data_IF_627101160674
#
_entry.id   IF_627101160674
#
_cell.length_a   1.000
_cell.length_b   1.000
_cell.length_c   1.000
_cell.angle_alpha   90.00
_cell.angle_beta   90.00
_cell.angle_gamma   90.00
#
_symmetry.space_group_name_H-M   'P 1'
#
loop_
_entity.id
_entity.type
_entity.pdbx_description
1 polymer ?
#
# COMPACT_ATOMS: atom_id res chain seq x y z
N UNK A 1 26.80 -7.02 -3.35
CA UNK A 1 26.83 -5.45 -3.26
C UNK A 1 25.60 -4.98 -4.12
N UNK A 2 24.53 -4.89 -3.05
CA UNK A 2 23.64 -4.27 -4.26
C UNK A 2 23.11 -3.09 -4.39
N UNK A 3 24.32 -2.20 -3.75
CA UNK A 3 24.38 -0.77 -4.10
C UNK A 3 23.17 0.35 -4.03
N UNK A 4 23.33 0.88 -5.12
CA UNK A 4 22.30 1.20 -5.39
C UNK A 4 20.80 0.84 -5.79
N UNK A 5 20.59 -0.43 -6.18
CA UNK A 5 19.42 -1.06 -6.22
C UNK A 5 19.03 -1.74 -5.26
N UNK A 6 19.52 -1.25 -3.97
CA UNK A 6 19.59 -2.29 -2.39
C UNK A 6 17.63 -1.84 -2.25
N UNK A 7 16.86 -2.43 -1.70
CA UNK A 7 15.54 -1.99 -1.26
C UNK A 7 15.63 -0.94 -0.42
N UNK A 8 16.63 -0.77 0.47
CA UNK A 8 16.40 0.47 1.07
C UNK A 8 16.43 1.50 0.63
N UNK A 9 17.09 1.52 -0.76
CA UNK A 9 17.30 2.42 -0.69
C UNK A 9 16.23 3.39 -2.01
N UNK A 10 14.84 2.14 -1.98
CA UNK A 10 13.35 2.48 -2.51
C UNK A 10 12.72 2.44 -1.35
N UNK A 11 12.76 2.23 -0.21
CA UNK A 11 12.59 2.54 0.77
C UNK A 11 12.33 4.34 1.11
N UNK A 12 13.91 4.32 1.19
CA UNK A 12 14.30 5.84 1.68
C UNK A 12 13.58 6.96 0.78
N UNK A 13 13.70 6.48 -0.90
CA UNK A 13 13.31 7.52 -1.78
C UNK A 13 11.31 7.45 -1.66
N UNK A 14 10.61 6.32 -1.48
CA UNK A 14 9.36 6.14 -1.18
C UNK A 14 9.20 7.27 -0.01
N UNK A 15 9.56 7.12 1.15
CA UNK A 15 9.57 8.08 2.38
C UNK A 15 10.01 10.01 1.89
N UNK A 16 11.09 10.16 1.12
CA UNK A 16 11.48 11.13 0.22
C UNK A 16 9.76 11.53 -0.50
N UNK A 17 9.18 10.94 -1.36
CA UNK A 17 8.43 11.02 -2.24
C UNK A 17 6.98 11.48 -1.06
N UNK A 18 6.49 10.84 0.22
CA UNK A 18 5.61 11.17 0.87
C UNK A 18 5.96 12.71 1.17
N UNK A 19 7.20 12.95 1.71
CA UNK A 19 7.87 14.23 2.90
C UNK A 19 7.23 15.35 0.95
N UNK A 20 7.46 15.18 0.08
CA UNK A 20 7.09 16.32 -1.02
C UNK A 20 5.35 15.97 -1.17
N UNK A 21 4.86 14.96 -1.09
CA UNK A 21 3.23 14.83 -1.07
C UNK A 21 2.82 15.87 -0.03
N UNK A 22 3.35 15.52 1.28
CA UNK A 22 3.10 16.53 2.68
C UNK A 22 3.18 17.99 2.49
N UNK A 23 4.15 18.02 1.49
CA UNK A 23 4.50 20.21 1.06
C UNK A 23 3.76 20.28 -0.59
N UNK A 24 2.69 19.41 -0.77
CA UNK A 24 2.27 19.13 -1.82
C UNK A 24 2.79 19.84 -3.64
N UNK A 25 3.96 19.47 -3.42
CA UNK A 25 5.01 19.19 -4.82
C UNK A 25 4.45 17.37 -5.46
N UNK A 26 3.50 17.58 -5.58
CA UNK A 26 3.09 16.21 -6.37
C UNK A 26 3.77 15.81 -7.71
N UNK A 27 4.11 16.71 -8.04
CA UNK A 27 5.52 16.17 -9.27
C UNK A 27 6.87 15.58 -8.63
N UNK A 28 7.34 16.35 -7.59
CA UNK A 28 8.77 15.91 -6.92
C UNK A 28 8.11 14.20 -6.11
N UNK A 29 6.82 14.01 -5.55
CA UNK A 29 6.34 13.09 -4.81
C UNK A 29 6.46 11.68 -5.69
N UNK A 30 5.28 12.09 -7.11
CA UNK A 30 5.71 11.13 -8.38
C UNK A 30 7.06 10.87 -8.86
N UNK A 31 8.08 11.84 -8.80
CA UNK A 31 9.45 11.41 -9.65
C UNK A 31 9.66 10.55 -8.34
N UNK A 32 9.82 10.64 -6.73
CA UNK A 32 10.79 9.82 -6.08
C UNK A 32 9.65 8.23 -6.08
N UNK A 33 8.79 8.36 -5.85
CA UNK A 33 8.12 7.22 -5.62
C UNK A 33 8.45 6.29 -7.14
N UNK A 34 8.29 6.87 -8.38
CA UNK A 34 8.69 6.26 -9.49
C UNK A 34 10.08 5.34 -9.30
N UNK A 35 11.20 5.96 -9.15
CA UNK A 35 12.55 5.65 -8.76
C UNK A 35 12.61 4.53 -7.57
N UNK A 36 11.55 4.59 -6.38
CA UNK A 36 11.93 3.96 -5.32
C UNK A 36 10.90 2.79 -6.15
N UNK A 37 10.19 2.60 -7.18
CA UNK A 37 9.45 1.38 -7.54
C UNK A 37 10.62 0.91 -8.89
N UNK A 38 11.41 1.42 -9.21
CA UNK A 38 12.38 1.31 -10.27
C UNK A 38 13.40 0.21 -9.40
N UNK A 39 13.84 0.66 -8.00
CA UNK A 39 14.39 0.17 -7.24
C UNK A 39 14.05 -1.66 -6.80
N UNK A 40 12.74 -1.28 -6.26
CA UNK A 40 12.24 -2.40 -6.13
C UNK A 40 11.71 -3.10 -6.84
N UNK A 41 11.48 -3.09 -8.13
CA UNK A 41 11.46 -4.08 -9.63
C UNK A 41 12.51 -5.01 -9.65
N UNK A 42 13.67 -3.76 -9.58
CA UNK A 42 15.24 -4.50 -9.67
C UNK A 42 16.04 -5.35 -8.66
N UNK A 43 15.16 -5.46 -7.76
CA UNK A 43 15.93 -5.89 -6.60
C UNK A 43 14.80 -7.17 -6.05
N UNK A 44 15.60 -7.89 -5.10
CA UNK A 44 14.74 -9.34 -3.93
C UNK A 44 14.21 -8.59 -2.74
N UNK A 45 13.27 -7.18 -3.07
CA UNK A 45 12.50 -6.69 -2.13
C UNK A 45 11.89 -7.82 -1.14
N UNK A 46 11.29 -7.75 0.35
CA UNK A 46 10.61 -8.45 0.63
C UNK A 46 9.13 -7.93 0.29
N UNK A 47 7.85 -9.19 0.15
CA UNK A 47 6.76 -8.90 -0.13
C UNK A 47 6.44 -7.32 0.46
N UNK A 48 6.35 -7.53 2.08
CA UNK A 48 6.01 -6.65 2.66
C UNK A 48 6.28 -4.91 2.66
N UNK A 49 7.49 -5.01 1.95
CA UNK A 49 8.13 -3.32 1.90
C UNK A 49 7.44 -2.93 0.57
N UNK A 50 6.97 -3.99 -0.86
CA UNK A 50 6.84 -4.19 -2.05
C UNK A 50 5.13 -3.40 -1.66
N UNK A 51 4.65 -4.16 -1.38
CA UNK A 51 2.78 -3.71 -0.91
C UNK A 51 2.73 -2.30 0.17
N UNK A 52 3.82 -1.75 0.81
CA UNK A 52 3.61 -0.65 1.54
C UNK A 52 4.08 0.44 0.55
N UNK A 53 5.31 0.15 -0.32
CA UNK A 53 5.32 0.90 -1.65
C UNK A 53 4.07 1.66 -2.42
N UNK A 54 3.64 0.53 -2.89
CA UNK A 54 2.71 -0.03 -4.43
C UNK A 54 1.32 0.92 -3.61
N UNK A 55 1.12 1.04 -2.12
CA UNK A 55 -0.06 0.94 -1.83
C UNK A 55 0.12 2.92 -1.76
N UNK A 56 1.35 3.62 -1.52
CA UNK A 56 1.67 4.59 -1.36
C UNK A 56 1.90 5.22 -2.98
N UNK A 57 2.70 4.38 -4.08
CA UNK A 57 2.59 4.70 -5.38
C UNK A 57 0.69 5.07 -6.19
N UNK A 58 -0.04 3.93 -5.48
CA UNK A 58 -1.62 4.34 -5.40
C UNK A 58 -2.24 5.77 -5.16
N UNK A 59 -1.87 6.04 -3.99
CA UNK A 59 -2.04 7.43 -3.38
C UNK A 59 -1.53 8.18 -4.25
N UNK A 60 -0.62 8.68 -4.62
CA UNK A 60 0.15 9.42 -5.64
C UNK A 60 -0.21 9.88 -6.88
N UNK A 61 -0.95 8.58 -7.68
CA UNK A 61 -1.92 8.82 -8.43
C UNK A 61 -3.00 8.94 -8.75
N UNK A 62 -3.65 8.58 -7.58
CA UNK A 62 -4.74 9.34 -7.43
C UNK A 62 -4.93 10.78 -7.30
N UNK A 63 -4.07 11.18 -6.40
CA UNK A 63 -3.77 12.78 -6.25
C UNK A 63 -4.08 13.01 -7.62
N UNK A 64 -3.04 12.74 -8.31
CA UNK A 64 -3.18 13.26 -10.00
C UNK A 64 -4.07 12.35 -11.11
N UNK A 65 -5.05 12.17 -10.31
CA UNK A 65 -6.19 11.59 -11.14
C UNK A 65 -5.98 10.52 -11.98
N UNK A 66 -4.83 9.52 -11.72
CA UNK A 66 -4.45 8.49 -12.92
C UNK A 66 -4.83 7.35 -12.11
N UNK A 67 -6.63 7.07 -12.46
CA UNK A 67 -6.96 5.64 -11.87
C UNK A 67 -6.53 4.60 -12.23
N UNK A 68 -6.08 4.26 -13.32
CA UNK A 68 -5.58 2.95 -14.06
C UNK A 68 -4.45 2.17 -13.60
N UNK A 69 -3.10 3.82 -12.72
CA UNK A 69 -1.76 2.90 -12.14
C UNK A 69 -2.11 3.31 -11.00
N UNK A 70 -3.09 3.62 -10.39
CA UNK A 70 -3.32 3.91 -9.05
C UNK A 70 -4.07 2.31 -8.73
N UNK A 71 -5.22 1.80 -9.56
CA UNK A 71 -5.99 0.71 -9.88
C UNK A 71 -4.68 -0.44 -9.89
N UNK A 72 -3.93 -0.77 -10.59
CA UNK A 72 -3.17 -1.49 -11.02
C UNK A 72 -1.77 -1.81 -10.01
N UNK A 73 -1.33 -0.59 -9.47
CA UNK A 73 -0.66 -0.53 -8.40
C UNK A 73 -1.55 -1.27 -7.10
N UNK A 74 -2.73 -1.32 -6.62
CA UNK A 74 -3.26 -1.68 -5.50
C UNK A 74 -3.77 -3.48 -5.69
N UNK A 75 -3.80 -3.62 -6.94
CA UNK A 75 -4.21 -5.06 -7.35
C UNK A 75 -3.11 -5.76 -6.91
N UNK A 76 -1.59 -5.34 -7.59
CA UNK A 76 -0.10 -5.84 -7.58
C UNK A 76 0.25 -6.12 -5.78
N UNK A 77 -0.38 -4.77 -5.10
CA UNK A 77 -0.32 -5.09 -3.65
C UNK A 77 -1.16 -6.06 -2.87
N UNK A 78 -2.66 -6.36 -3.55
CA UNK A 78 -2.88 -7.39 -2.93
C UNK A 78 -2.58 -8.84 -3.29
N UNK A 79 -1.89 -9.35 -4.44
CA UNK A 79 -0.82 -10.31 -4.20
C UNK A 79 0.07 -10.71 -3.71
N UNK A 80 0.75 -9.96 -3.17
CA UNK A 80 1.72 -10.31 -2.14
C UNK A 80 1.01 -10.40 -1.09
N UNK A 81 0.31 -9.42 -0.67
CA UNK A 81 -0.55 -9.64 0.56
C UNK A 81 -1.09 -10.99 0.77
N UNK A 82 -1.94 -11.62 -0.62
CA UNK A 82 -2.18 -13.09 -0.78
C UNK A 82 -1.29 -13.89 -0.65
N UNK A 83 0.29 -13.63 -0.18
CA UNK A 83 0.64 -14.81 -0.53
C UNK A 83 1.32 -15.19 0.88
N UNK A 84 0.90 -14.19 2.22
CA UNK A 84 1.83 -13.89 3.43
C UNK A 84 0.57 -15.18 3.87
N UNK A 85 1.44 -15.77 4.56
CA UNK A 85 0.81 -17.10 5.73
C UNK A 85 -0.30 -16.54 6.52
N UNK A 86 0.15 -15.43 7.34
CA UNK A 86 -0.84 -14.45 8.13
C UNK A 86 -1.72 -13.34 7.48
N UNK A 87 -2.27 -13.05 7.87
CA UNK A 87 -3.43 -11.73 6.84
C UNK A 87 -2.52 -10.27 7.73
N UNK A 88 -2.41 -9.59 6.84
CA UNK A 88 -1.09 -8.75 7.67
C UNK A 88 -2.56 -7.28 7.46
N UNK A 89 -3.22 -7.89 8.06
CA UNK A 89 -4.66 -6.95 8.29
C UNK A 89 -4.14 -5.55 8.65
N UNK A 90 -3.21 -4.84 9.12
CA UNK A 90 -2.75 -3.52 8.91
C UNK A 90 -2.54 -3.07 7.28
N UNK A 91 -2.50 -3.86 6.41
CA UNK A 91 -1.69 -3.38 5.33
C UNK A 91 -3.04 -3.33 4.66
N UNK A 92 -3.99 -4.71 4.83
CA UNK A 92 -5.02 -5.15 3.94
C UNK A 92 -6.02 -3.84 4.39
N UNK A 93 -6.20 -3.39 5.73
CA UNK A 93 -7.12 -2.24 6.17
C UNK A 93 -6.71 -1.36 5.31
N UNK A 94 -5.28 -0.57 4.90
CA UNK A 94 -4.67 0.28 4.16
C UNK A 94 -4.85 0.77 2.99
N UNK A 95 -5.22 -0.98 2.30
CA UNK A 95 -5.08 -0.98 0.79
C UNK A 95 -6.84 -0.94 0.61
N UNK A 96 -7.56 -1.38 1.31
CA UNK A 96 -8.96 -1.04 1.10
C UNK A 96 -9.17 0.39 1.34
N UNK A 97 -9.07 1.18 2.06
CA UNK A 97 -8.85 2.25 1.92
C UNK A 97 -8.68 3.22 1.45
N UNK A 98 -7.55 3.24 0.29
CA UNK A 98 -7.07 3.18 -0.88
C UNK A 98 -8.08 2.90 -1.99
N UNK A 99 -8.39 1.93 -2.00
CA UNK A 99 -9.15 1.60 -3.23
C UNK A 99 -10.55 2.02 -3.02
N UNK A 100 -11.26 1.96 -1.47
CA UNK A 100 -12.42 2.66 -1.58
C UNK A 100 -12.15 4.50 -2.32
N UNK A 101 -10.92 5.55 -2.07
CA UNK A 101 -11.07 6.57 -2.38
C UNK A 101 -10.97 6.44 -4.12
N UNK A 102 -10.27 5.61 -4.47
CA UNK A 102 -10.00 5.32 -5.94
C UNK A 102 -11.63 5.14 -6.67
N UNK A 103 -12.34 4.19 -5.89
CA UNK A 103 -13.97 4.11 -5.90
C UNK A 103 -14.93 5.24 -5.72
N UNK A 104 -13.95 6.18 -5.30
CA UNK A 104 -14.87 7.32 -5.17
C UNK A 104 -14.59 8.22 -5.98
N UNK A 105 -13.67 8.35 -6.60
CA UNK A 105 -13.38 9.20 -7.73
C UNK A 105 -13.71 8.89 -8.77
N UNK A 106 -13.95 7.73 -8.93
CA UNK A 106 -14.29 6.71 -10.29
C UNK A 106 -16.36 6.70 -10.37
N UNK A 107 -16.84 7.72 -9.18
CA UNK A 107 -18.20 7.59 -9.15
C UNK A 107 -18.95 6.35 -8.40
N UNK A 108 -18.16 5.27 -8.08
CA UNK A 108 -18.92 4.32 -7.97
C UNK A 108 -18.83 3.92 -6.24
N UNK A 109 -20.16 4.54 -5.54
CA UNK A 109 -20.16 4.41 -4.50
C UNK A 109 -20.22 3.62 -3.61
N UNK A 110 -20.79 2.66 -4.49
CA UNK A 110 -21.16 1.22 -3.58
C UNK A 110 -20.00 0.45 -3.39
N UNK A 111 -19.00 0.22 -3.98
CA UNK A 111 -17.92 -0.25 -4.12
C UNK A 111 -16.77 0.31 -3.27
N UNK A 112 -16.77 1.98 -2.98
CA UNK A 112 -16.52 2.47 -2.34
C UNK A 112 -16.90 2.19 -0.83
N UNK A 113 -18.04 2.32 0.00
CA UNK A 113 -18.74 1.74 0.63
C UNK A 113 -17.99 0.62 0.95
N UNK A 114 -18.17 -0.37 0.34
CA UNK A 114 -17.82 -1.88 0.73
C UNK A 114 -16.27 -2.20 0.70
N UNK A 115 -15.34 -1.02 0.54
CA UNK A 115 -13.89 -1.26 0.95
C UNK A 115 -13.88 -0.40 1.81
N UNK A 116 -14.53 0.89 2.21
CA UNK A 116 -14.22 1.33 3.64
C UNK A 116 -14.58 0.79 4.97
N UNK A 117 -15.90 -0.08 4.66
CA UNK A 117 -16.31 -1.10 5.67
C UNK A 117 -15.36 -2.33 6.03
N UNK A 118 -14.68 -2.33 4.99
CA UNK A 118 -13.75 -3.66 4.60
C UNK A 118 -12.24 -3.22 5.22
N UNK A 119 -12.08 -2.07 5.14
CA UNK A 119 -11.34 -1.18 6.12
C UNK A 119 -10.90 -1.06 7.42
N UNK A 120 -12.24 -0.72 7.63
CA UNK A 120 -12.78 -0.40 9.32
C UNK A 120 -12.68 -1.48 10.12
N UNK A 121 -13.47 -2.82 9.52
CA UNK A 121 -13.18 -4.02 10.08
C UNK A 121 -11.80 -4.39 10.46
N UNK A 122 -11.23 -4.46 9.62
CA UNK A 122 -9.53 -4.63 9.82
C UNK A 122 -8.66 -3.99 10.42
N UNK A 123 -9.08 -2.66 11.12
CA UNK A 123 -8.41 -1.64 12.09
C UNK A 123 -8.91 -2.17 13.20
N UNK A 124 -10.29 -2.78 13.42
CA UNK A 124 -10.84 -2.81 14.86
C UNK A 124 -10.48 -4.09 15.38
N UNK A 125 -10.18 -5.40 14.47
CA UNK A 125 -9.84 -6.60 14.77
C UNK A 125 -8.48 -6.40 15.11
N UNK A 126 -7.63 -5.40 14.57
CA UNK A 126 -6.72 -4.91 14.62
C UNK A 126 -6.22 -4.03 16.31
N UNK A 127 -7.22 -3.58 16.80
CA UNK A 127 -7.15 -2.84 17.92
C UNK A 127 -8.00 -3.57 19.23
N UNK A 128 -8.55 -4.38 18.75
CA UNK A 128 -9.28 -5.63 19.80
C UNK A 128 -8.45 -6.23 20.40
N UNK A 129 -7.16 -6.39 19.85
CA UNK A 129 -6.07 -7.54 20.39
C UNK A 129 -6.55 -9.06 20.14
N UNK A 130 -7.91 -9.33 18.82
CA UNK A 130 -8.37 -10.54 18.22
C UNK A 130 -7.23 -11.14 17.60
N UNK A 131 -5.71 -10.68 17.22
CA UNK A 131 -4.87 -11.25 16.74
C UNK A 131 -4.03 -12.20 17.04
N UNK A 132 -3.83 -12.19 19.07
CA UNK A 132 -3.33 -12.14 20.10
C UNK A 132 -3.98 -13.74 20.72
N UNK A 133 -5.00 -14.22 20.34
CA UNK A 133 -5.51 -15.38 20.97
C UNK A 133 -5.64 -16.21 19.47
N UNK A 134 -4.50 -16.54 18.65
CA UNK A 134 -4.79 -18.13 17.92
C UNK A 134 -3.57 -18.93 18.63
N UNK A 135 -3.02 -18.45 18.96
CA UNK A 135 -2.10 -19.39 19.64
C UNK A 135 -1.43 -19.40 20.92
N UNK A 136 -2.35 -19.79 21.90
CA UNK A 136 -1.74 -21.20 22.94
C UNK A 136 -2.58 -22.07 23.57
N UNK A 137 -3.44 -22.57 22.62
CA UNK A 137 -4.04 -24.13 23.18
C UNK A 137 -4.05 -25.12 21.66
N UNK A 138 -3.00 -25.22 20.88
CA UNK A 138 -3.30 -26.45 20.19
C UNK A 138 -1.72 -27.08 20.86
N UNK A 139 -2.64 -27.71 21.85
CA UNK A 139 -1.48 -29.08 22.43
C UNK A 139 -1.74 -30.05 20.64
#
# INVERSE_FOLDING_TARGET
>A
MQGKNHPDVGTTLNNIGIMYDQKGDGRLDLKYIQKGLEIMKKSKAPDLSRVALLTNVANAYLDVGTLDVALNALDEAKEFLSKQRFPQFYLIAYLNDTRGKLYLQQGNMDKAGEMFERAARGREDVASGKLGSLDESGR
#
